data_IF_137783238104
#
_entry.id   IF_137783238104
#
_cell.length_a   1.000
_cell.length_b   1.000
_cell.length_c   1.000
_cell.angle_alpha   90.00
_cell.angle_beta   90.00
_cell.angle_gamma   90.00
#
_symmetry.space_group_name_H-M   'P 1'
#
loop_
_entity.id
_entity.type
_entity.pdbx_description
1 polymer ?
#
# COMPACT_ATOMS: atom_id res chain seq x y z
N UNK A 1 7.21 -6.82 3.03
CA UNK A 1 6.35 -6.13 3.21
C UNK A 1 6.11 -5.25 4.87
N UNK A 2 5.02 -5.71 5.47
CA UNK A 2 4.92 -4.19 6.53
C UNK A 2 6.36 -4.31 7.73
N UNK A 3 6.94 -4.86 8.17
CA UNK A 3 8.15 -5.51 9.11
C UNK A 3 9.35 -4.06 8.00
N UNK A 4 9.66 -4.57 6.64
CA UNK A 4 10.81 -3.51 6.18
C UNK A 4 10.34 -2.28 6.53
N UNK A 5 9.08 -1.97 6.10
CA UNK A 5 8.04 -0.38 5.98
C UNK A 5 8.56 -0.05 7.12
N UNK A 6 7.84 -0.58 8.68
CA UNK A 6 7.85 -0.58 9.80
C UNK A 6 9.53 -0.06 10.43
N UNK A 7 10.53 -1.04 9.90
CA UNK A 7 11.73 -0.30 10.11
C UNK A 7 12.50 0.93 9.34
N UNK A 8 12.12 0.82 8.07
CA UNK A 8 12.54 2.30 7.87
C UNK A 8 11.74 3.35 7.87
N UNK A 9 10.26 3.15 8.28
CA UNK A 9 9.77 4.51 8.48
C UNK A 9 9.99 4.53 10.37
N UNK A 10 10.13 3.73 10.91
CA UNK A 10 10.77 4.47 12.41
C UNK A 10 12.03 4.93 12.62
N UNK A 11 13.36 4.16 11.95
CA UNK A 11 14.27 4.73 11.02
C UNK A 11 14.28 6.20 10.63
N UNK A 12 13.67 6.74 9.71
CA UNK A 12 13.65 8.09 9.00
C UNK A 12 12.66 8.71 10.48
N UNK A 13 12.20 8.31 11.29
CA UNK A 13 11.77 8.81 12.77
C UNK A 13 12.87 9.56 13.88
N UNK A 14 13.83 8.36 13.54
CA UNK A 14 14.96 8.21 14.80
C UNK A 14 14.46 7.38 15.60
N UNK A 15 13.75 6.33 15.60
CA UNK A 15 13.14 5.31 16.78
C UNK A 15 14.12 4.19 15.89
N UNK A 16 14.77 3.08 16.83
CA UNK A 16 15.20 2.18 16.57
C UNK A 16 14.73 0.90 17.22
N UNK A 17 14.63 -0.30 16.05
CA UNK A 17 14.17 -1.60 17.01
C UNK A 17 14.31 -2.10 18.35
N UNK A 18 15.55 -1.46 18.88
CA UNK A 18 16.25 -1.60 20.25
C UNK A 18 15.41 -0.85 21.30
N UNK A 19 14.73 0.19 20.82
CA UNK A 19 13.93 1.44 21.71
C UNK A 19 12.48 0.76 21.84
N UNK A 20 12.23 -0.30 21.38
CA UNK A 20 11.21 -0.90 21.77
C UNK A 20 10.66 -2.42 21.81
N UNK A 21 9.99 -3.17 22.04
CA UNK A 21 9.32 -4.25 22.01
C UNK A 21 8.94 -4.92 21.17
N UNK A 22 9.18 -5.17 20.28
CA UNK A 22 9.02 -5.59 18.65
C UNK A 22 7.77 -7.32 18.79
N UNK A 23 7.18 -7.02 18.57
CA UNK A 23 5.89 -8.53 18.18
C UNK A 23 5.51 -8.61 16.59
N UNK A 24 5.75 -9.94 16.10
CA UNK A 24 5.64 -10.65 15.06
C UNK A 24 4.71 -11.14 15.10
N UNK A 25 3.20 -10.45 14.70
CA UNK A 25 1.88 -11.37 14.88
C UNK A 25 1.48 -10.52 13.33
N UNK A 26 0.08 -10.98 13.64
CA UNK A 26 -0.86 -10.76 12.34
C UNK A 26 -1.61 -9.68 12.87
N UNK A 27 -2.34 -8.84 11.74
CA UNK A 27 -3.37 -7.30 11.99
C UNK A 27 -4.03 -7.80 12.90
N UNK A 28 -4.97 -9.12 12.36
CA UNK A 28 -5.88 -9.33 13.55
C UNK A 28 -5.35 -9.87 14.97
N UNK A 29 -4.40 -10.14 15.39
CA UNK A 29 -3.82 -10.67 16.83
C UNK A 29 -3.11 -9.48 17.16
N UNK A 30 -2.85 -8.55 16.41
CA UNK A 30 -2.65 -7.07 17.11
C UNK A 30 -3.49 -5.99 17.04
N UNK A 31 -4.76 -6.22 16.69
CA UNK A 31 -5.85 -5.91 16.77
C UNK A 31 -6.74 -6.30 18.20
N UNK A 32 -6.74 -7.46 18.81
CA UNK A 32 -6.86 -8.36 20.19
C UNK A 32 -6.33 -7.61 20.92
N UNK A 33 -4.76 -7.45 20.99
CA UNK A 33 -3.97 -7.32 21.82
C UNK A 33 -3.57 -5.45 22.37
N UNK A 34 -4.42 -4.88 21.32
CA UNK A 34 -4.34 -3.83 21.70
C UNK A 34 -5.83 -3.07 22.45
N UNK A 35 -7.22 -4.05 22.25
CA UNK A 35 -8.13 -4.12 22.80
C UNK A 35 -7.49 -4.18 24.13
N UNK A 36 -6.98 -5.76 24.47
CA UNK A 36 -6.60 -5.95 25.72
C UNK A 36 -6.04 -4.85 26.52
N UNK A 37 -5.07 -3.70 25.80
CA UNK A 37 -4.47 -3.12 26.62
C UNK A 37 -2.97 -3.91 26.53
N UNK A 38 -2.38 -4.85 25.76
CA UNK A 38 -1.27 -5.59 25.84
C UNK A 38 -0.04 -4.92 24.91
N UNK A 39 -0.86 -4.11 23.90
CA UNK A 39 -0.07 -3.84 22.73
C UNK A 39 -0.20 -2.13 22.50
N UNK A 40 0.77 -1.31 22.66
CA UNK A 40 0.14 0.12 22.08
C UNK A 40 -0.05 0.49 20.83
N UNK A 41 0.65 -0.13 19.70
CA UNK A 41 0.61 0.50 18.82
C UNK A 41 1.00 -0.87 17.76
N UNK A 42 0.86 -0.60 16.17
CA UNK A 42 1.17 -1.46 15.56
C UNK A 42 1.12 -0.61 14.19
N UNK A 43 2.16 -1.14 12.87
CA UNK A 43 2.28 -0.94 11.44
C UNK A 43 1.49 -1.93 11.01
N UNK A 44 0.64 -1.39 9.80
CA UNK A 44 0.00 -2.07 8.78
C UNK A 44 0.20 -1.51 7.42
N UNK A 45 0.87 -2.41 6.34
CA UNK A 45 0.84 -2.16 5.04
C UNK A 45 -0.11 -3.07 4.16
N UNK A 46 -1.09 -2.07 3.61
CA UNK A 46 -2.16 -2.63 2.84
C UNK A 46 -3.31 -1.68 2.58
N UNK A 47 -4.71 -2.31 1.73
CA UNK A 47 -5.57 -1.17 1.17
C UNK A 47 -5.88 -0.73 2.21
N UNK A 48 -6.67 0.70 2.34
CA UNK A 48 -7.79 1.41 3.29
C UNK A 48 -8.79 1.24 2.30
N UNK A 49 -9.82 0.78 3.32
CA UNK A 49 -9.92 0.39 4.74
C UNK A 49 -9.47 -0.99 4.93
N UNK A 50 -9.26 -1.17 5.96
CA UNK A 50 -8.37 -2.77 6.48
C UNK A 50 -9.83 -3.12 7.23
N UNK A 51 -10.13 -4.41 6.90
CA UNK A 51 -11.15 -5.06 7.96
C UNK A 51 -10.75 -4.68 9.49
N UNK A 52 -9.54 -5.75 9.76
CA UNK A 52 -9.24 -5.67 11.62
C UNK A 52 -8.63 -4.21 11.75
N UNK A 53 -8.64 -3.30 10.92
CA UNK A 53 -8.23 -2.42 11.55
C UNK A 53 -9.85 -1.43 11.76
N UNK A 54 -10.64 -1.19 10.91
CA UNK A 54 -12.18 -0.89 11.01
C UNK A 54 -12.73 -1.69 12.05
N UNK A 55 -12.57 -3.27 12.26
CA UNK A 55 -13.24 -3.72 13.86
C UNK A 55 -12.36 -2.84 14.67
N UNK A 56 -11.13 -2.94 14.93
CA UNK A 56 -10.19 -2.17 15.62
C UNK A 56 -11.32 -0.54 16.59
N UNK A 57 -10.97 0.54 15.50
CA UNK A 57 -11.45 0.96 15.67
C UNK A 57 -13.13 1.61 15.85
N UNK A 58 -14.29 0.24 15.66
CA UNK A 58 -15.60 0.04 16.14
C UNK A 58 -15.40 -0.62 17.54
N UNK A 59 -14.42 -1.00 17.98
CA UNK A 59 -14.11 -1.36 19.68
C UNK A 59 -14.24 -0.04 20.53
N UNK A 60 -14.95 0.08 21.81
CA UNK A 60 -14.66 -0.19 23.06
C UNK A 60 -13.94 1.77 22.82
N UNK A 61 -12.84 1.97 23.13
CA UNK A 61 -12.08 3.35 22.95
C UNK A 61 -11.94 4.01 21.90
N UNK A 62 -12.01 3.45 20.63
CA UNK A 62 -11.25 3.87 19.61
C UNK A 62 -10.03 3.77 18.64
N UNK A 63 -9.47 4.57 17.72
CA UNK A 63 -7.91 4.03 17.81
C UNK A 63 -7.95 5.79 17.23
N UNK A 64 -6.11 6.27 17.23
CA UNK A 64 -5.65 7.10 16.89
C UNK A 64 -5.22 6.48 15.35
N UNK A 65 -4.91 7.14 14.75
CA UNK A 65 -3.84 6.53 12.79
C UNK A 65 -2.57 7.73 13.20
N UNK A 66 -1.94 7.55 13.24
CA UNK A 66 -0.52 8.43 13.17
C UNK A 66 -0.32 8.62 12.05
N UNK A 67 -0.39 10.03 11.87
CA UNK A 67 0.50 10.40 10.67
C UNK A 67 1.88 10.42 10.04
N UNK A 68 2.45 9.77 9.15
CA UNK A 68 3.54 9.68 8.45
C UNK A 68 3.73 10.78 7.44
N UNK A 69 4.43 11.80 7.95
CA UNK A 69 4.23 12.92 7.00
C UNK A 69 5.37 13.91 7.70
N UNK A 70 5.86 14.94 6.55
CA UNK A 70 6.78 16.08 7.65
C UNK A 70 8.22 15.52 6.68
N UNK A 71 9.16 16.17 7.58
CA UNK A 71 11.03 16.14 6.90
C UNK A 71 11.15 14.87 7.01
N UNK A 72 10.79 13.71 8.16
CA UNK A 72 11.40 12.40 7.57
C UNK A 72 10.34 11.73 6.47
N UNK A 73 9.05 11.63 6.22
CA UNK A 73 8.34 11.43 5.29
C UNK A 73 9.46 11.82 4.07
N UNK A 74 9.86 12.61 4.04
CA UNK A 74 10.48 13.76 2.53
C UNK A 74 11.46 13.07 2.09
N UNK A 75 12.39 12.77 3.08
CA UNK A 75 13.68 11.91 3.40
C UNK A 75 13.76 10.81 3.13
N UNK A 76 12.54 10.18 3.45
CA UNK A 76 12.56 8.73 3.02
C UNK A 76 12.06 8.36 1.63
N UNK A 77 11.37 9.45 1.11
CA UNK A 77 10.88 9.24 -0.54
C UNK A 77 11.91 9.33 -1.10
N UNK A 78 12.99 10.22 -0.83
CA UNK A 78 14.45 11.07 -1.75
C UNK A 78 15.20 9.86 -1.62
N UNK A 79 15.30 8.68 -0.37
CA UNK A 79 16.21 7.63 -0.36
C UNK A 79 15.71 6.09 -0.67
N UNK A 80 14.01 6.20 -0.87
CA UNK A 80 13.53 4.93 -1.27
C UNK A 80 12.54 5.51 -2.07
N UNK A 81 12.74 5.55 -3.17
CA UNK A 81 11.31 6.11 -4.57
C UNK A 81 9.97 5.20 -4.74
N UNK A 82 10.09 4.38 -4.10
CA UNK A 82 8.68 3.50 -3.98
C UNK A 82 8.00 3.75 -3.45
N UNK A 83 8.23 4.88 -2.20
CA UNK A 83 7.43 5.60 -1.33
C UNK A 83 6.76 6.57 -2.30
N UNK A 84 5.80 7.21 -2.32
CA UNK A 84 4.70 8.10 -2.42
C UNK A 84 3.62 8.64 -1.24
N UNK A 85 3.43 9.88 -1.39
CA UNK A 85 2.59 10.67 -0.50
C UNK A 85 1.13 9.80 -0.97
N UNK A 86 0.14 9.32 0.16
CA UNK A 86 -1.15 8.96 0.26
C UNK A 86 -2.10 9.40 1.17
N UNK A 87 -3.18 9.42 1.78
CA UNK A 87 -4.15 10.23 2.47
C UNK A 87 -5.24 9.35 2.91
N UNK A 88 -5.48 8.57 4.26
CA UNK A 88 -6.21 8.37 4.76
C UNK A 88 -7.38 9.07 4.56
N UNK A 89 -8.60 8.77 3.83
CA UNK A 89 -9.69 10.17 3.94
C UNK A 89 -10.78 9.69 5.45
N UNK A 90 -10.56 11.19 5.82
CA UNK A 90 -11.68 11.21 7.10
C UNK A 90 -12.83 9.84 7.07
N UNK A 91 -13.66 9.19 8.31
CA UNK A 91 -14.28 8.24 8.17
C UNK A 91 -13.69 7.23 7.46
N UNK A 92 -12.89 6.95 6.97
CA UNK A 92 -12.38 5.85 6.27
C UNK A 92 -12.44 4.76 7.74
N UNK A 93 -12.28 4.79 8.99
CA UNK A 93 -11.94 4.45 10.10
C UNK A 93 -13.11 4.90 10.81
N UNK A 94 -13.81 4.84 11.56
CA UNK A 94 -14.81 5.19 12.70
C UNK A 94 -14.07 5.85 14.15
N UNK A 95 -14.36 7.55 13.55
CA UNK A 95 -14.01 8.55 14.54
C UNK A 95 -12.13 9.15 14.26
N UNK A 96 -12.20 8.03 13.24
CA UNK A 96 -10.78 9.02 12.45
C UNK A 96 -10.83 10.13 11.51
N UNK A 97 -10.78 10.86 11.56
CA UNK A 97 -10.23 11.98 11.05
C UNK A 97 -9.22 12.02 9.36
N UNK A 98 -9.38 12.98 8.79
CA UNK A 98 -7.84 12.66 7.75
C UNK A 98 -6.61 12.39 7.87
N UNK A 99 -5.91 11.51 7.59
CA UNK A 99 -4.38 11.33 7.88
C UNK A 99 -3.73 10.86 6.84
N UNK A 100 -2.56 11.86 6.84
CA UNK A 100 -1.47 12.09 5.69
C UNK A 100 -0.18 10.71 5.85
N UNK A 101 -0.50 10.08 4.84
CA UNK A 101 0.41 8.15 4.96
C UNK A 101 1.53 8.28 4.38
N UNK A 102 2.27 7.32 4.36
CA UNK A 102 3.13 6.85 2.47
C UNK A 102 2.35 5.83 2.34
N UNK A 103 2.08 5.53 1.14
CA UNK A 103 1.95 4.22 0.38
C UNK A 103 3.13 3.78 -0.96
N UNK A 104 3.19 2.67 -0.95
CA UNK A 104 4.11 1.68 -1.73
C UNK A 104 3.02 0.87 -2.28
N UNK A 105 3.27 0.77 -4.00
CA UNK A 105 2.69 0.72 -5.14
C UNK A 105 3.15 -0.82 -4.86
N UNK A 106 1.80 -1.74 -4.95
CA UNK A 106 1.73 -3.26 -5.27
C UNK A 106 2.65 -3.39 -6.93
N UNK A 107 3.13 -4.56 -7.35
CA UNK A 107 3.55 -4.73 -8.57
C UNK A 107 2.73 -6.12 -8.66
N UNK A 108 2.49 -6.35 -10.20
CA UNK A 108 2.14 -8.18 -10.72
C UNK A 108 3.48 -7.71 -11.77
N UNK A 109 4.31 -8.96 -10.83
CA UNK A 109 5.39 -9.39 -11.56
C UNK A 109 5.55 -10.55 -12.15
N UNK A 110 6.03 -10.60 -13.85
CA UNK A 110 5.85 -12.05 -14.42
C UNK A 110 7.30 -12.24 -14.22
N UNK A 111 7.48 -13.81 -14.46
CA UNK A 111 8.91 -14.36 -14.70
C UNK A 111 9.60 -13.59 -16.22
N UNK A 112 11.05 -13.21 -16.04
CA UNK A 112 11.36 -12.35 -17.17
C UNK A 112 11.37 -13.48 -18.03
N UNK A 113 11.43 -14.68 -17.95
CA UNK A 113 10.93 -16.59 -19.06
C UNK A 113 9.88 -16.11 -19.20
N UNK A 114 8.92 -15.15 -19.02
CA UNK A 114 7.29 -15.20 -19.56
C UNK A 114 7.20 -15.05 -21.12
N UNK A 115 6.45 -15.78 -21.76
CA UNK A 115 6.29 -15.33 -23.16
C UNK A 115 5.58 -14.01 -23.37
N UNK A 116 6.15 -12.98 -24.34
CA UNK A 116 6.06 -11.62 -24.17
C UNK A 116 4.37 -11.73 -24.88
N UNK A 117 3.77 -12.26 -25.80
CA UNK A 117 2.62 -12.36 -26.36
C UNK A 117 1.72 -12.45 -25.57
N UNK A 118 1.29 -13.68 -24.15
CA UNK A 118 0.95 -14.03 -23.13
C UNK A 118 1.08 -12.94 -21.69
N UNK A 119 1.91 -12.18 -21.55
CA UNK A 119 2.48 -10.92 -20.96
C UNK A 119 1.57 -10.21 -21.48
N UNK A 120 1.58 -9.53 -22.56
CA UNK A 120 0.93 -8.52 -23.45
C UNK A 120 -0.94 -8.80 -23.58
N UNK A 121 -1.25 -9.80 -23.77
CA UNK A 121 -2.89 -10.49 -23.60
C UNK A 121 -2.94 -10.03 -22.25
N UNK A 122 -2.50 -10.63 -20.87
CA UNK A 122 -2.78 -10.53 -19.63
C UNK A 122 -2.71 -8.76 -19.44
N UNK A 123 -1.80 -8.51 -19.60
CA UNK A 123 -1.48 -7.01 -19.26
C UNK A 123 -2.92 -6.16 -19.68
N UNK A 124 -3.24 -6.51 -21.21
CA UNK A 124 -4.42 -5.61 -22.24
C UNK A 124 -5.91 -6.35 -21.09
N UNK A 125 -6.12 -7.63 -20.90
CA UNK A 125 -7.13 -7.85 -20.34
C UNK A 125 -7.46 -7.46 -18.94
N UNK A 126 -6.43 -6.99 -18.25
CA UNK A 126 -6.62 -6.51 -17.05
C UNK A 126 -7.28 -5.10 -17.13
N UNK A 127 -6.67 -4.43 -18.01
CA UNK A 127 -7.06 -3.28 -18.21
C UNK A 127 -8.31 -2.67 -19.02
N UNK A 128 -8.80 -3.58 -19.54
CA UNK A 128 -10.53 -3.88 -20.12
C UNK A 128 -11.35 -3.27 -19.16
N UNK A 129 -12.99 -2.92 -19.78
CA UNK A 129 -13.43 -2.39 -19.16
C UNK A 129 -14.06 -3.16 -18.30
N UNK A 130 -14.44 -4.55 -18.13
CA UNK A 130 -15.03 -5.78 -17.66
C UNK A 130 -14.09 -5.48 -16.59
N UNK A 131 -12.57 -6.12 -16.57
CA UNK A 131 -11.84 -6.20 -15.54
C UNK A 131 -11.67 -4.99 -14.55
N UNK A 132 -11.74 -3.53 -14.90
CA UNK A 132 -11.69 -2.41 -14.60
C UNK A 132 -13.11 -2.12 -13.26
N UNK A 133 -14.05 -2.76 -13.98
CA UNK A 133 -15.81 -3.10 -13.24
C UNK A 133 -15.19 -3.83 -12.02
N UNK A 134 -14.62 -4.88 -12.22
CA UNK A 134 -14.41 -6.21 -10.96
C UNK A 134 -14.05 -5.55 -10.21
N UNK A 135 -12.18 -4.87 -10.52
CA UNK A 135 -11.42 -4.35 -9.99
C UNK A 135 -12.01 -3.69 -8.81
N UNK A 136 -13.16 -2.14 -9.13
CA UNK A 136 -13.73 -1.17 -8.25
C UNK A 136 -14.51 -1.89 -7.91
N UNK A 137 -15.20 -2.57 -7.87
CA UNK A 137 -16.23 -3.71 -7.14
C UNK A 137 -15.91 -4.31 -6.05
N UNK A 138 -14.35 -4.76 -6.27
CA UNK A 138 -13.98 -5.77 -5.04
C UNK A 138 -13.38 -5.54 -4.20
N UNK A 139 -12.09 -3.77 -3.99
CA UNK A 139 -11.96 -3.21 -3.27
C UNK A 139 -11.95 -1.61 -3.59
N UNK A 140 -12.06 -0.79 -2.88
CA UNK A 140 -11.83 0.54 -2.76
C UNK A 140 -10.60 1.04 -3.82
N UNK A 141 -9.61 0.59 -3.43
CA UNK A 141 -8.43 0.72 -4.27
C UNK A 141 -7.97 -0.21 -5.42
N UNK A 142 -9.09 -0.98 -5.78
CA UNK A 142 -9.28 -1.23 -7.14
C UNK A 142 -9.25 0.00 -8.16
N UNK A 143 -10.14 1.04 -8.05
CA UNK A 143 -10.47 2.00 -8.84
C UNK A 143 -8.80 2.68 -9.08
N UNK A 144 -8.18 2.87 -8.62
CA UNK A 144 -7.02 3.18 -9.23
C UNK A 144 -5.55 2.09 -9.68
N UNK A 145 -6.30 1.35 -9.85
CA UNK A 145 -5.61 0.18 -10.78
C UNK A 145 -5.98 0.74 -12.56
N UNK A 146 -5.31 1.92 -12.62
CA UNK A 146 -5.23 2.20 -13.71
C UNK A 146 -4.10 2.35 -14.69
N UNK A 147 -4.13 2.68 -15.91
CA UNK A 147 -2.86 2.40 -17.37
C UNK A 147 -1.83 3.57 -16.80
N UNK A 148 -2.42 4.94 -16.40
CA UNK A 148 -2.23 5.48 -16.49
C UNK A 148 -1.01 5.84 -14.92
N UNK A 149 -1.47 5.00 -13.69
CA UNK A 149 -0.99 4.79 -12.64
C UNK A 149 -0.04 3.63 -12.60
N UNK A 150 -0.34 2.35 -13.75
CA UNK A 150 0.71 1.05 -13.70
C UNK A 150 1.97 1.84 -14.07
N UNK A 151 2.46 2.58 -15.05
CA UNK A 151 3.10 3.62 -15.20
C UNK A 151 3.99 4.17 -14.25
N UNK A 152 3.77 4.81 -13.22
CA UNK A 152 4.45 6.19 -12.21
C UNK A 152 5.02 5.01 -11.13
N UNK A 153 6.24 5.18 -10.98
CA UNK A 153 6.91 4.59 -10.27
C UNK A 153 6.94 2.87 -10.08
N UNK A 154 7.10 2.67 -10.92
CA UNK A 154 7.79 0.87 -11.66
C UNK A 154 8.94 1.38 -10.92
N UNK A 155 9.05 0.42 -9.95
CA UNK A 155 10.55 -0.07 -9.31
C UNK A 155 11.22 -0.90 -10.11
N UNK A 156 11.13 -1.49 -11.27
CA UNK A 156 11.96 -2.17 -11.72
C UNK A 156 11.34 -2.34 -13.18
N UNK A 157 12.30 -2.49 -14.20
CA UNK A 157 12.15 -2.87 -16.11
C UNK A 157 11.01 -3.25 -16.34
N UNK A 158 9.77 -2.76 -16.82
CA UNK A 158 8.93 -3.09 -17.89
C UNK A 158 9.28 -4.84 -18.41
N UNK A 159 8.26 -5.78 -18.29
CA UNK A 159 8.30 -6.93 -19.01
C UNK A 159 8.07 -6.49 -20.65
N UNK A 160 8.87 -7.07 -21.78
CA UNK A 160 8.60 -6.76 -23.07
C UNK A 160 6.55 -6.52 -23.42
N UNK A 161 6.15 -7.74 -23.14
CA UNK A 161 4.90 -7.96 -23.66
C UNK A 161 3.91 -6.69 -22.72
N UNK A 162 4.68 -6.32 -21.39
CA UNK A 162 3.29 -5.42 -20.63
C UNK A 162 3.82 -3.73 -21.51
N UNK A 163 5.67 -3.56 -21.74
CA UNK A 163 5.67 -2.42 -22.28
C UNK A 163 5.06 -2.30 -23.47
N UNK A 164 4.98 -3.27 -24.16
CA UNK A 164 4.41 -3.28 -25.76
C UNK A 164 3.26 -2.58 -25.69
N UNK A 165 2.43 -3.08 -24.70
CA UNK A 165 0.94 -2.32 -24.07
C UNK A 165 0.93 -1.08 -23.91
N UNK A 166 1.54 -0.83 -23.10
CA UNK A 166 1.46 0.49 -22.39
C UNK A 166 2.42 1.88 -23.35
N UNK A 167 3.02 1.17 -24.25
CA UNK A 167 3.08 1.88 -25.55
C UNK A 167 1.96 2.75 -26.58
N UNK A 168 1.21 0.94 -26.94
CA UNK A 168 -0.13 1.28 -27.94
C UNK A 168 -1.13 2.10 -26.84
N UNK A 169 -1.28 1.84 -25.65
CA UNK A 169 -1.98 2.58 -24.90
C UNK A 169 -2.00 3.85 -24.79
N UNK A 170 -0.66 4.55 -25.12
CA UNK A 170 -0.36 5.73 -25.19
C UNK A 170 0.32 6.49 -23.91
N UNK A 171 0.52 5.53 -22.73
CA UNK A 171 0.84 6.06 -21.45
C UNK A 171 2.56 5.79 -21.12
N UNK A 172 3.10 5.02 -21.81
CA UNK A 172 4.68 4.98 -21.69
C UNK A 172 5.20 5.73 -23.39
N UNK A 173 6.05 6.26 -23.14
CA UNK A 173 6.83 6.56 -24.18
C UNK A 173 8.37 5.53 -24.74
#
# INVERSE_FOLDING_TARGET
GTLINARVILAAYGVQEADIKPEYIKPNQAGDKMKDGSLDAFFFTGGAPAGAIAELASAGSGIDVLAIDGAPAEALKKSSPFFSDDVIAADTYKGVGQVKTLAVGAQWVPSDKADAATVYEITKALFSDAAQKQLAAGHAKGKFITKENAVKSAGSPFHPGAEKFYKEAGVLK
#
